data_IF_906109495932
#
_entry.id   IF_906109495932
#
_cell.length_a   1.000
_cell.length_b   1.000
_cell.length_c   1.000
_cell.angle_alpha   90.00
_cell.angle_beta   90.00
_cell.angle_gamma   90.00
#
_symmetry.space_group_name_H-M   'P 1'
#
loop_
_entity.id
_entity.type
_entity.pdbx_description
1 polymer ?
#
# COMPACT_ATOMS: atom_id res chain seq x y z
N UNK A 1 42.43 -12.49 -7.00
CA UNK A 1 41.96 -11.75 -6.26
C UNK A 1 40.71 -11.52 -7.61
N UNK A 2 40.09 -12.42 -6.82
CA UNK A 2 38.85 -12.34 -7.72
C UNK A 2 37.10 -10.84 -7.14
N UNK A 3 37.04 -9.95 -8.22
CA UNK A 3 36.44 -9.04 -8.42
C UNK A 3 34.76 -9.89 -8.22
N UNK A 4 34.89 -9.54 -6.70
CA UNK A 4 33.50 -9.59 -6.30
C UNK A 4 32.23 -8.52 -6.87
N UNK A 5 31.78 -9.03 -8.17
CA UNK A 5 30.67 -8.31 -8.91
C UNK A 5 29.49 -8.06 -7.80
N UNK A 6 29.47 -6.98 -6.86
CA UNK A 6 28.14 -6.64 -6.14
C UNK A 6 26.87 -6.38 -7.50
N UNK A 7 26.29 -7.54 -7.89
CA UNK A 7 25.33 -7.48 -8.35
C UNK A 7 23.90 -6.40 -8.18
N UNK A 8 23.43 -5.50 -9.00
CA UNK A 8 22.78 -4.92 -8.79
C UNK A 8 21.37 -5.65 -8.37
N UNK A 9 20.60 -5.43 -6.99
CA UNK A 9 19.72 -5.78 -7.13
C UNK A 9 18.63 -5.69 -8.13
N UNK A 10 18.12 -7.21 -8.49
CA UNK A 10 16.76 -7.45 -9.47
C UNK A 10 15.73 -6.22 -9.28
N UNK A 11 15.27 -5.06 -10.40
CA UNK A 11 14.29 -5.00 -10.22
C UNK A 11 12.88 -5.73 -9.95
N UNK A 12 12.32 -4.93 -8.49
CA UNK A 12 11.08 -5.25 -8.17
C UNK A 12 9.94 -5.73 -9.42
N UNK A 13 10.03 -6.60 -9.57
CA UNK A 13 9.30 -7.49 -10.31
C UNK A 13 7.49 -7.83 -9.04
N UNK A 14 6.29 -7.07 -10.08
CA UNK A 14 4.94 -7.23 -9.99
C UNK A 14 4.51 -9.09 -9.49
N UNK A 15 5.05 -9.62 -10.33
CA UNK A 15 5.03 -11.53 -9.98
C UNK A 15 5.28 -12.08 -8.50
N UNK A 16 6.55 -10.97 -7.86
CA UNK A 16 6.77 -10.80 -5.84
C UNK A 16 5.71 -10.82 -5.47
N UNK A 17 4.52 -10.25 -5.66
CA UNK A 17 3.61 -10.02 -5.06
C UNK A 17 2.14 -11.28 -4.63
N UNK A 18 2.70 -11.63 -5.82
CA UNK A 18 1.39 -13.57 -5.96
C UNK A 18 -0.19 -12.99 -5.59
N UNK A 19 -0.23 -13.72 -4.68
CA UNK A 19 -2.31 -13.14 -4.83
C UNK A 19 -2.43 -12.61 -3.41
N UNK A 20 -2.19 -10.83 -3.20
CA UNK A 20 -2.28 -10.28 -2.34
C UNK A 20 -3.21 -10.45 -1.10
N UNK A 21 -3.66 -10.43 -0.12
CA UNK A 21 -4.46 -10.59 0.78
C UNK A 21 -5.11 -9.54 1.00
N UNK A 22 -6.42 -8.62 0.73
CA UNK A 22 -7.07 -7.49 1.47
C UNK A 22 -7.50 -7.81 2.60
N UNK A 23 -7.66 -7.16 3.76
CA UNK A 23 -7.93 -6.97 4.90
C UNK A 23 -8.08 -5.92 5.49
N UNK A 24 -9.53 -5.30 6.63
CA UNK A 24 -9.42 -4.67 7.30
C UNK A 24 -8.82 -3.48 8.24
N UNK A 25 -8.26 -2.38 8.05
CA UNK A 25 -7.26 -2.02 8.73
C UNK A 25 -7.27 -2.03 10.28
N UNK A 26 -8.35 -2.18 10.39
CA UNK A 26 -8.64 -2.30 12.43
C UNK A 26 -8.39 -3.92 12.94
N UNK A 27 -8.06 -4.99 11.41
CA UNK A 27 -8.15 -6.21 12.17
C UNK A 27 -7.03 -6.25 13.54
N UNK A 28 -7.30 -6.79 14.57
CA UNK A 28 -6.96 -6.68 15.54
C UNK A 28 -5.51 -7.99 15.77
N UNK A 29 -5.10 -8.87 14.71
CA UNK A 29 -3.95 -9.51 14.60
C UNK A 29 -3.01 -9.03 13.11
N UNK A 30 -3.21 -8.15 12.84
CA UNK A 30 -2.70 -7.65 11.68
C UNK A 30 -1.23 -7.48 12.17
N UNK A 31 -0.83 -7.19 13.25
CA UNK A 31 0.84 -7.56 13.16
C UNK A 31 1.31 -8.65 13.38
N UNK A 32 0.39 -10.17 13.72
CA UNK A 32 0.74 -11.17 13.58
C UNK A 32 0.88 -11.79 11.88
N UNK A 33 -0.23 -11.26 11.40
CA UNK A 33 0.31 -11.51 9.78
C UNK A 33 1.23 -10.59 9.09
N UNK A 34 1.15 -9.25 9.44
CA UNK A 34 2.56 -8.29 8.71
C UNK A 34 3.91 -9.05 9.10
N UNK A 35 4.08 -9.87 10.36
CA UNK A 35 5.55 -10.23 10.50
C UNK A 35 5.21 -11.62 10.23
N UNK A 36 4.43 -12.47 9.78
CA UNK A 36 4.51 -13.71 9.35
C UNK A 36 4.17 -14.62 10.46
N UNK A 37 3.58 -14.55 11.56
CA UNK A 37 3.92 -15.28 12.77
C UNK A 37 2.22 -16.33 12.44
N UNK A 38 1.25 -15.67 12.14
CA UNK A 38 -0.19 -16.36 11.62
C UNK A 38 -0.42 -16.81 10.19
N UNK A 39 0.41 -16.14 9.27
CA UNK A 39 0.28 -16.44 7.66
C UNK A 39 1.66 -16.69 7.31
N UNK A 40 2.56 -17.50 7.36
CA UNK A 40 3.64 -17.78 6.98
C UNK A 40 3.74 -17.46 5.44
N UNK A 41 3.47 -18.62 4.69
CA UNK A 41 3.12 -18.41 3.50
C UNK A 41 2.64 -17.20 2.61
N UNK A 42 2.36 -16.02 3.27
CA UNK A 42 1.72 -14.99 2.57
C UNK A 42 2.63 -14.00 2.50
N UNK A 43 2.72 -13.73 0.84
CA UNK A 43 3.78 -13.31 0.52
C UNK A 43 3.73 -11.46 0.31
N UNK A 44 2.47 -10.89 0.57
CA UNK A 44 1.75 -9.76 0.50
C UNK A 44 0.42 -9.65 0.64
N UNK A 45 0.27 -8.15 1.35
CA UNK A 45 -1.20 -8.12 1.86
C UNK A 45 -1.34 -6.49 1.95
N UNK A 46 -2.55 -5.98 1.99
CA UNK A 46 -3.43 -4.39 1.87
C UNK A 46 -4.21 -4.55 2.72
N UNK A 47 -3.84 -3.83 3.65
CA UNK A 47 -4.33 -2.92 5.19
C UNK A 47 -5.14 -1.95 4.18
N UNK A 48 -6.58 -2.13 4.38
CA UNK A 48 -7.58 -1.70 3.54
C UNK A 48 -8.70 -0.02 4.75
N UNK A 49 -8.32 0.77 4.24
CA UNK A 49 -8.66 1.80 5.20
C UNK A 49 -10.05 2.64 4.70
N UNK A 50 -10.34 1.56 3.22
CA UNK A 50 -11.88 2.37 2.38
C UNK A 50 -13.06 1.29 2.37
N UNK A 51 -13.52 0.46 1.47
CA UNK A 51 -14.35 -0.65 1.54
C UNK A 51 -15.28 -1.50 2.87
N UNK A 52 -13.54 -1.63 3.25
CA UNK A 52 -13.45 -2.97 4.31
C UNK A 52 -13.86 -2.15 5.76
N UNK A 53 -13.89 -0.83 6.24
CA UNK A 53 -14.02 0.26 7.01
C UNK A 53 -14.74 0.95 7.05
N UNK A 54 -15.40 1.08 8.16
CA UNK A 54 -16.79 1.89 7.93
C UNK A 54 -15.87 3.34 8.39
N UNK A 55 -16.52 4.57 7.90
CA UNK A 55 -16.76 6.23 8.20
C UNK A 55 -16.37 6.36 9.40
N UNK A 56 -17.08 5.72 10.33
CA UNK A 56 -16.82 6.18 11.65
C UNK A 56 -16.16 5.43 12.46
N UNK A 57 -15.12 4.46 11.47
CA UNK A 57 -13.87 3.87 12.53
C UNK A 57 -12.45 3.96 11.71
N UNK A 58 -13.01 5.04 10.53
CA UNK A 58 -11.74 5.58 10.17
C UNK A 58 -10.01 5.89 11.02
N UNK A 59 -10.68 6.94 12.40
CA UNK A 59 -9.76 7.92 12.95
C UNK A 59 -9.25 6.19 13.94
N UNK A 60 -10.00 5.77 14.60
CA UNK A 60 -9.59 4.44 14.90
C UNK A 60 -8.75 3.12 14.39
N UNK A 61 -8.99 2.88 12.58
CA UNK A 61 -8.46 2.15 11.68
C UNK A 61 -7.18 2.86 11.87
N UNK A 62 -6.83 4.24 11.97
CA UNK A 62 -5.26 4.90 11.57
C UNK A 62 -4.76 4.79 12.86
N UNK A 63 -5.17 4.83 14.07
CA UNK A 63 -4.47 4.85 14.91
C UNK A 63 -4.21 3.49 15.38
N UNK A 64 -4.98 2.68 15.27
CA UNK A 64 -4.46 1.01 15.17
C UNK A 64 -3.39 0.90 14.39
N UNK A 65 -3.48 1.51 12.93
CA UNK A 65 -2.35 0.98 11.98
C UNK A 65 -0.70 1.75 12.61
N UNK A 66 -1.27 2.84 13.02
CA UNK A 66 0.05 3.17 13.64
C UNK A 66 1.16 2.70 15.02
N UNK A 67 -0.17 2.10 15.68
CA UNK A 67 0.43 1.33 16.26
C UNK A 67 0.95 0.15 16.37
N UNK A 68 0.66 -0.66 14.95
CA UNK A 68 1.09 -1.72 14.24
C UNK A 68 2.53 -1.76 13.56
N UNK A 69 2.51 -0.36 12.95
CA UNK A 69 3.45 -0.24 11.71
C UNK A 69 4.89 -0.01 12.97
N UNK A 70 4.92 0.26 14.20
CA UNK A 70 5.55 0.14 15.25
C UNK A 70 6.09 -1.00 15.52
N UNK A 71 5.21 -1.87 15.59
CA UNK A 71 6.02 -3.63 15.66
C UNK A 71 6.08 -3.97 14.36
N UNK A 72 6.50 -3.51 13.40
CA UNK A 72 6.37 -4.37 12.14
C UNK A 72 7.93 -4.24 12.29
N UNK A 73 8.82 -5.63 11.82
CA UNK A 73 9.72 -6.22 11.40
C UNK A 73 9.83 -6.11 10.17
N UNK A 74 11.56 -6.28 9.74
CA UNK A 74 11.87 -6.51 8.27
C UNK A 74 11.70 -7.73 7.93
N UNK A 75 10.96 -8.22 7.13
CA UNK A 75 10.74 -9.37 6.93
C UNK A 75 10.86 -9.50 5.06
N UNK A 76 12.31 -10.13 4.60
CA UNK A 76 12.39 -10.02 3.06
C UNK A 76 11.31 -11.36 2.76
N UNK A 77 10.63 -10.73 1.33
CA UNK A 77 9.87 -11.49 0.69
C UNK A 77 8.36 -11.47 1.21
N UNK A 78 8.12 -9.99 2.00
CA UNK A 78 6.71 -9.79 2.50
C UNK A 78 6.63 -8.29 2.55
N UNK A 79 5.41 -8.32 1.06
CA UNK A 79 5.33 -7.15 0.95
C UNK A 79 3.86 -6.42 1.52
N UNK A 80 4.34 -5.25 2.19
CA UNK A 80 2.66 -4.59 2.75
C UNK A 80 2.75 -3.29 1.83
N UNK A 81 0.87 -3.22 2.05
CA UNK A 81 0.35 -2.34 1.37
C UNK A 81 -0.64 -1.68 1.93
N UNK A 82 -0.39 -0.61 1.99
CA UNK A 82 -2.42 0.38 2.46
C UNK A 82 -3.18 0.23 1.81
N UNK A 83 -4.51 0.21 1.43
CA UNK A 83 -5.37 0.91 0.37
C UNK A 83 -6.17 2.40 1.32
N UNK A 84 -5.51 3.36 0.47
CA UNK A 84 -6.19 4.40 1.62
C UNK A 84 -7.19 4.93 0.80
N UNK A 85 -8.21 4.88 1.87
CA UNK A 85 -9.48 5.62 0.83
C UNK A 85 -9.54 6.50 0.00
N UNK A 86 -8.82 7.70 0.36
CA UNK A 86 -9.26 9.38 -0.32
C UNK A 86 -7.58 9.83 -0.59
N UNK A 87 -7.23 10.99 -1.11
CA UNK A 87 -6.32 12.19 -0.94
C UNK A 87 -5.97 12.32 0.84
N UNK A 88 -7.29 12.62 1.39
CA UNK A 88 -7.02 13.22 2.64
C UNK A 88 -6.56 11.92 3.62
N UNK A 89 -6.95 10.51 3.57
CA UNK A 89 -6.68 9.22 4.38
C UNK A 89 -5.24 9.24 3.73
N UNK A 90 -4.72 9.63 3.09
CA UNK A 90 -3.59 9.28 2.01
C UNK A 90 -2.50 9.89 2.99
N UNK A 91 -2.84 11.05 3.25
CA UNK A 91 -2.17 12.69 3.99
C UNK A 91 -1.86 12.22 5.22
N UNK A 92 -2.68 11.57 6.02
CA UNK A 92 -2.85 11.27 7.71
C UNK A 92 -2.43 9.50 7.94
N UNK A 93 -2.57 8.90 6.49
CA UNK A 93 -1.40 7.61 6.77
C UNK A 93 0.02 7.81 6.56
N UNK A 94 0.38 8.93 5.79
CA UNK A 94 1.99 9.45 5.75
C UNK A 94 2.85 10.11 6.97
N UNK A 95 1.80 10.50 7.48
CA UNK A 95 2.52 10.93 8.99
C UNK A 95 2.40 9.98 9.76
N UNK A 96 2.15 8.75 9.85
CA UNK A 96 2.18 8.11 10.67
C UNK A 96 3.27 7.42 11.09
N UNK A 97 3.70 7.44 12.67
CA UNK A 97 5.13 6.71 12.98
C UNK A 97 5.13 5.64 12.13
N UNK A 98 6.59 5.28 11.29
CA UNK A 98 6.72 3.75 11.11
C UNK A 98 6.28 3.39 9.77
N UNK A 99 5.82 4.36 9.28
CA UNK A 99 5.18 4.24 7.57
C UNK A 99 6.08 4.04 6.64
N UNK A 100 7.42 4.21 6.81
CA UNK A 100 8.32 3.56 5.94
C UNK A 100 8.53 2.12 6.15
N UNK A 101 8.07 1.31 6.74
CA UNK A 101 7.64 0.12 6.85
C UNK A 101 6.78 -0.63 5.91
N UNK A 102 5.92 0.10 5.31
CA UNK A 102 5.23 -0.89 3.90
C UNK A 102 5.53 -0.21 2.73
N UNK A 103 5.55 -1.19 2.10
CA UNK A 103 5.63 -1.44 0.55
C UNK A 103 5.46 -0.40 -0.54
N UNK A 104 4.32 0.39 -0.16
CA UNK A 104 3.63 1.50 -0.80
C UNK A 104 2.08 1.26 -0.82
N UNK A 105 0.97 1.82 -1.52
CA UNK A 105 -0.42 2.11 -1.68
C UNK A 105 -0.92 1.82 -2.63
N UNK A 106 -2.14 1.23 -2.57
CA UNK A 106 -3.36 1.45 -3.53
C UNK A 106 -4.01 2.50 -3.14
N UNK A 107 -4.59 3.05 -4.42
CA UNK A 107 -5.12 4.16 -4.49
C UNK A 107 -6.61 3.89 -5.35
N UNK A 108 -7.74 3.69 -4.83
CA UNK A 108 -8.77 3.60 -5.04
C UNK A 108 -9.76 4.39 -6.22
N UNK A 109 -10.66 3.71 -6.85
CA UNK A 109 -10.69 5.12 -7.87
C UNK A 109 -10.35 6.02 -9.11
N UNK A 110 -8.85 5.51 -8.85
CA UNK A 110 -8.24 6.23 -9.51
C UNK A 110 -8.41 6.48 -10.71
N UNK A 111 -8.51 7.97 -11.43
CA UNK A 111 -8.65 8.71 -12.17
C UNK A 111 -8.35 9.88 -12.62
N UNK A 112 -8.57 10.80 -13.53
CA UNK A 112 -7.84 12.31 -13.75
C UNK A 112 -8.29 13.16 -12.75
N UNK A 113 -9.19 13.34 -12.11
CA UNK A 113 -9.50 13.91 -10.80
C UNK A 113 -9.38 13.70 -9.43
N UNK A 114 -8.63 12.46 -9.48
CA UNK A 114 -7.89 12.43 -8.22
C UNK A 114 -6.14 12.19 -8.31
N UNK A 115 -5.77 12.55 -9.43
CA UNK A 115 -4.01 11.98 -9.89
C UNK A 115 -3.85 12.76 -9.06
N UNK A 116 -3.60 14.20 -9.19
CA UNK A 116 -2.93 15.03 -9.29
C UNK A 116 -2.82 14.81 -7.43
N UNK A 117 -4.19 15.12 -6.76
CA UNK A 117 -3.99 14.86 -5.60
C UNK A 117 -3.94 13.80 -4.56
N UNK A 118 -3.13 12.35 -5.74
CA UNK A 118 -2.54 11.38 -5.13
C UNK A 118 -1.30 11.94 -5.51
N UNK A 119 -0.81 12.16 -6.83
CA UNK A 119 0.63 12.28 -7.20
C UNK A 119 1.64 13.14 -6.42
N UNK A 120 0.98 14.63 -5.93
CA UNK A 120 1.42 15.38 -5.34
C UNK A 120 2.32 15.06 -3.80
N UNK A 121 1.56 14.02 -3.09
CA UNK A 121 1.86 13.35 -2.03
C UNK A 121 2.41 12.51 -2.27
N UNK A 122 2.76 11.69 -3.04
CA UNK A 122 3.77 10.35 -3.34
C UNK A 122 4.72 10.39 -4.37
N UNK A 123 4.88 12.05 -4.62
CA UNK A 123 6.30 12.07 -6.07
C UNK A 123 7.78 12.59 -5.13
N UNK A 124 8.54 11.82 -5.25
CA UNK A 124 9.54 11.99 -4.83
C UNK A 124 9.84 10.81 -3.39
N UNK A 125 8.48 10.04 -3.12
CA UNK A 125 8.74 8.91 -1.97
C UNK A 125 8.78 7.53 -3.09
N UNK A 126 9.58 6.59 -2.14
CA UNK A 126 10.32 5.30 -2.88
C UNK A 126 9.13 4.19 -2.49
N UNK A 127 7.30 4.69 -2.22
CA UNK A 127 6.22 3.78 -2.01
C UNK A 127 6.20 3.53 -3.90
N UNK A 128 5.86 2.25 -3.58
CA UNK A 128 5.28 2.03 -4.46
C UNK A 128 3.39 2.11 -4.65
N UNK A 129 3.33 2.05 -6.09
CA UNK A 129 1.62 3.06 -6.42
C UNK A 129 1.25 1.53 -6.82
N UNK A 130 -0.33 1.05 -6.90
CA UNK A 130 -0.66 0.28 -7.18
C UNK A 130 -2.71 1.20 -7.55
N UNK A 131 -2.58 1.94 -8.69
CA UNK A 131 -3.75 2.44 -9.08
C UNK A 131 -4.71 1.72 -9.00
N UNK A 132 -6.11 1.43 -8.41
CA UNK A 132 -7.03 0.29 -8.89
C UNK A 132 -8.30 1.31 -9.45
N UNK A 133 -8.19 0.55 -11.04
CA UNK A 133 -8.84 1.44 -12.18
C UNK A 133 -10.66 0.46 -12.27
N UNK A 134 -11.57 1.09 -11.23
CA UNK A 134 -13.01 0.26 -11.13
C UNK A 134 -13.70 1.44 -11.19
N UNK A 135 -14.14 2.53 -11.83
CA UNK A 135 -14.32 3.67 -12.01
C UNK A 135 -14.98 3.57 -13.93
N UNK A 136 -15.92 4.21 -14.41
CA UNK A 136 -16.42 4.66 -15.31
C UNK A 136 -15.83 4.79 -16.96
N UNK A 137 -14.98 5.40 -16.08
CA UNK A 137 -13.93 6.58 -16.80
C UNK A 137 -12.62 5.66 -17.38
N UNK A 138 -12.41 4.58 -16.95
CA UNK A 138 -11.65 3.48 -17.31
C UNK A 138 -11.81 3.24 -18.94
N UNK A 139 -12.75 2.89 -18.94
CA UNK A 139 -13.75 2.38 -20.30
C UNK A 139 -13.87 3.37 -21.48
N UNK A 140 -12.94 5.03 -20.79
CA UNK A 140 -12.88 6.13 -21.87
C UNK A 140 -11.75 5.64 -22.34
N UNK A 141 -11.14 5.61 -23.81
CA UNK A 141 -10.01 5.57 -24.24
C UNK A 141 -8.53 7.20 -23.97
N UNK A 142 -9.84 8.15 -23.99
CA UNK A 142 -9.00 9.89 -24.05
C UNK A 142 -8.37 9.70 -22.41
N UNK A 143 -9.93 9.98 -21.62
CA UNK A 143 -9.53 9.37 -20.04
C UNK A 143 -8.08 8.43 -19.56
N UNK A 144 -8.09 7.51 -20.60
CA UNK A 144 -6.64 6.65 -19.78
C UNK A 144 -5.65 7.40 -20.40
N UNK A 145 -5.92 8.31 -21.56
CA UNK A 145 -4.65 8.37 -22.15
C UNK A 145 -4.12 9.91 -21.28
N UNK A 146 -5.11 10.40 -20.24
CA UNK A 146 -4.74 11.84 -19.68
C UNK A 146 -3.81 11.33 -18.51
N UNK A 147 -3.62 9.78 -18.11
CA UNK A 147 -3.18 9.21 -16.56
C UNK A 147 -1.34 9.27 -17.03
N UNK A 148 -1.07 9.09 -18.31
CA UNK A 148 0.14 8.93 -18.80
C UNK A 148 1.27 9.60 -18.48
#
# INVERSE_FOLDING_TARGET
MTRQYTTMPEPFSPWFLGAPLYMPAHRLDLMDIANGEKLPALRSMIFCTEDAVSYREIDSSLRHLGLCLQGFRDTPGRFRFIRARNPEILARLLELPGIEKIDGFVLPKFNEDVFDAYFDQLQGTTFKVMPTLETREVFDYTAMCALR
#
